data_IF_867077783708
#
_entry.id   IF_867077783708
#
_cell.length_a   1.000
_cell.length_b   1.000
_cell.length_c   1.000
_cell.angle_alpha   90.00
_cell.angle_beta   90.00
_cell.angle_gamma   90.00
#
_symmetry.space_group_name_H-M   'P 1'
#
loop_
_entity.id
_entity.type
_entity.pdbx_description
1 polymer ?
#
# COMPACT_ATOMS: atom_id res chain seq x y z
N UNK A 1 -23.73 -4.37 18.57
CA UNK A 1 -24.91 -5.08 18.00
C UNK A 1 -23.94 -5.69 16.87
N UNK A 2 -24.75 -7.50 16.79
CA UNK A 2 -24.23 -7.92 15.69
C UNK A 2 -25.67 -8.55 14.79
N UNK A 3 -25.44 -8.46 13.73
CA UNK A 3 -26.38 -8.64 12.40
C UNK A 3 -26.43 -9.83 12.33
N UNK A 4 -27.64 -10.59 11.85
CA UNK A 4 -28.02 -11.94 11.24
C UNK A 4 -27.42 -13.02 11.90
N UNK A 5 -27.49 -13.10 12.97
CA UNK A 5 -27.16 -14.06 13.95
C UNK A 5 -28.23 -15.49 14.44
N UNK A 6 -27.80 -16.30 14.29
CA UNK A 6 -28.84 -17.41 15.32
C UNK A 6 -28.27 -16.54 16.81
N UNK A 7 -29.43 -16.17 17.41
CA UNK A 7 -29.23 -16.10 18.85
C UNK A 7 -28.81 -17.43 19.50
N UNK A 8 -28.37 -16.46 21.14
CA UNK A 8 -27.88 -17.76 22.01
C UNK A 8 -28.90 -18.87 22.41
N UNK A 9 -28.35 -19.73 23.40
CA UNK A 9 -29.31 -21.28 23.95
C UNK A 9 -30.03 -20.11 24.79
N UNK A 10 -31.26 -21.15 25.13
CA UNK A 10 -32.39 -19.44 26.22
C UNK A 10 -32.36 -20.33 27.43
N UNK A 11 -31.35 -21.03 27.95
CA UNK A 11 -31.26 -21.83 29.38
C UNK A 11 -31.25 -20.59 30.60
N UNK A 12 -30.40 -19.25 30.32
CA UNK A 12 -30.37 -18.68 31.46
C UNK A 12 -30.93 -16.96 30.31
N UNK A 13 -32.27 -17.35 29.86
CA UNK A 13 -32.80 -16.03 29.29
C UNK A 13 -33.76 -15.62 30.10
N UNK A 14 -34.38 -14.41 29.86
CA UNK A 14 -35.99 -14.12 30.45
C UNK A 14 -36.13 -13.38 29.18
N UNK A 15 -37.94 -13.47 28.94
CA UNK A 15 -38.44 -12.82 27.82
C UNK A 15 -39.99 -12.29 28.29
N UNK A 16 -40.26 -11.08 27.53
CA UNK A 16 -41.13 -10.39 27.88
C UNK A 16 -41.84 -9.44 26.87
N UNK A 17 -42.81 -10.25 26.20
CA UNK A 17 -43.29 -9.86 24.50
C UNK A 17 -44.01 -8.48 24.55
N UNK A 18 -44.14 -7.90 25.59
CA UNK A 18 -45.10 -7.10 25.83
C UNK A 18 -44.22 -5.43 25.97
N UNK A 19 -42.92 -5.90 26.17
CA UNK A 19 -42.05 -4.12 26.42
C UNK A 19 -41.40 -4.36 24.56
N UNK A 20 -40.95 -3.08 24.68
CA UNK A 20 -39.92 -2.24 23.23
C UNK A 20 -38.54 -2.71 23.13
N UNK A 21 -37.70 -3.04 22.12
CA UNK A 21 -36.44 -2.81 22.49
C UNK A 21 -35.61 -1.83 23.11
N UNK A 22 -36.24 -0.87 22.96
CA UNK A 22 -35.81 0.46 23.81
C UNK A 22 -36.05 0.03 25.02
N UNK A 23 -36.91 -0.58 25.66
CA UNK A 23 -37.06 -0.62 26.80
C UNK A 23 -36.35 -1.90 27.17
N UNK A 24 -36.24 -2.51 26.66
CA UNK A 24 -35.42 -3.95 27.09
C UNK A 24 -33.68 -3.60 27.25
N UNK A 25 -33.38 -2.61 26.12
CA UNK A 25 -32.20 -1.89 26.44
C UNK A 25 -31.73 -1.55 27.72
N UNK A 26 -32.82 -0.67 27.98
CA UNK A 26 -32.53 0.16 29.82
C UNK A 26 -32.72 -0.90 30.70
N UNK A 27 -33.67 -1.73 30.52
CA UNK A 27 -33.60 -3.29 31.56
C UNK A 27 -32.53 -3.86 31.74
N UNK A 28 -31.80 -3.97 30.64
CA UNK A 28 -30.37 -4.93 30.27
C UNK A 28 -29.59 -3.85 31.00
N UNK A 29 -29.44 -2.82 31.11
CA UNK A 29 -28.17 -1.71 31.50
C UNK A 29 -28.73 -1.65 32.95
N UNK A 30 -29.67 -1.64 33.11
CA UNK A 30 -29.92 -1.79 34.59
C UNK A 30 -30.07 -2.59 35.37
N UNK A 31 -29.75 -3.68 34.77
CA UNK A 31 -28.92 -5.51 35.42
C UNK A 31 -28.08 -5.71 35.25
N UNK A 32 -26.94 -5.83 36.04
CA UNK A 32 -25.36 -6.09 35.43
C UNK A 32 -25.00 -6.88 35.58
N UNK A 33 -26.18 -8.43 35.23
CA UNK A 33 -26.13 -10.01 35.26
C UNK A 33 -25.98 -9.96 33.47
N UNK A 34 -26.86 -9.37 33.16
CA UNK A 34 -27.37 -9.12 31.58
C UNK A 34 -26.29 -8.94 30.57
N UNK A 35 -26.07 -9.79 29.82
CA UNK A 35 -25.22 -9.97 28.61
C UNK A 35 -25.55 -9.91 27.50
N UNK A 36 -26.52 -10.04 27.05
CA UNK A 36 -26.96 -9.80 25.86
C UNK A 36 -28.90 -9.53 25.76
N UNK A 37 -29.23 -8.50 24.58
CA UNK A 37 -30.72 -8.54 24.40
C UNK A 37 -30.86 -8.54 22.69
N UNK A 38 -32.15 -9.03 22.73
CA UNK A 38 -32.90 -8.80 21.05
C UNK A 38 -34.63 -8.56 21.51
N UNK A 39 -35.22 -8.37 20.22
CA UNK A 39 -36.12 -8.49 19.81
C UNK A 39 -37.19 -9.76 20.63
N UNK A 40 -38.28 -10.01 20.87
CA UNK A 40 -38.83 -11.77 20.89
C UNK A 40 -39.65 -11.66 19.52
N UNK A 41 -40.02 -11.00 19.13
CA UNK A 41 -40.77 -10.86 17.50
C UNK A 41 -40.27 -9.91 16.35
N UNK A 42 -39.90 -10.56 15.47
CA UNK A 42 -38.87 -9.74 14.30
C UNK A 42 -39.62 -9.06 13.16
N UNK A 43 -40.81 -9.64 13.70
CA UNK A 43 -41.76 -9.02 12.62
C UNK A 43 -42.44 -7.53 12.63
N UNK A 44 -42.36 -7.12 11.48
CA UNK A 44 -43.16 -5.60 11.07
C UNK A 44 -41.90 -4.50 11.87
N UNK A 45 -41.93 -3.57 12.83
CA UNK A 45 -40.83 -2.95 13.54
C UNK A 45 -40.05 -4.18 14.99
N UNK A 46 -40.67 -4.95 14.90
CA UNK A 46 -40.20 -6.01 16.49
C UNK A 46 -40.76 -5.71 17.31
N UNK A 47 -41.30 -6.56 17.90
CA UNK A 47 -41.44 -6.44 18.88
C UNK A 47 -41.29 -7.35 20.44
N UNK A 48 -41.42 -6.82 21.61
CA UNK A 48 -41.14 -7.94 22.54
C UNK A 48 -39.85 -7.95 23.10
N UNK A 49 -39.03 -8.72 23.92
CA UNK A 49 -37.46 -8.56 24.41
C UNK A 49 -37.21 -10.17 24.96
N UNK A 50 -35.63 -10.46 24.72
CA UNK A 50 -35.59 -11.67 24.72
C UNK A 50 -33.88 -11.09 25.46
N UNK A 51 -33.74 -11.46 27.43
CA UNK A 51 -32.72 -10.97 27.41
C UNK A 51 -31.96 -12.40 27.93
N UNK A 52 -30.70 -12.34 28.18
CA UNK A 52 -29.60 -13.50 28.18
C UNK A 52 -28.29 -12.99 29.30
N UNK A 53 -28.56 -13.85 30.74
CA UNK A 53 -27.43 -13.80 31.67
C UNK A 53 -26.26 -14.82 31.91
N UNK A 54 -25.04 -14.36 31.88
CA UNK A 54 -24.44 -15.04 31.84
C UNK A 54 -23.52 -15.06 30.43
N UNK A 55 -23.26 -16.41 30.13
CA UNK A 55 -22.14 -16.76 28.74
C UNK A 55 -23.08 -17.08 27.69
N UNK A 56 -22.87 -16.50 26.30
CA UNK A 56 -23.05 -16.54 26.04
C UNK A 56 -23.00 -17.45 24.62
N UNK A 57 -23.89 -18.67 24.65
CA UNK A 57 -23.16 -19.88 24.25
C UNK A 57 -24.10 -19.89 22.78
N UNK A 58 -23.57 -20.99 21.94
CA UNK A 58 -23.74 -21.32 20.44
C UNK A 58 -24.37 -20.02 19.80
N UNK A 59 -23.75 -19.04 19.96
CA UNK A 59 -24.20 -17.78 18.71
C UNK A 59 -23.01 -18.10 17.10
N UNK A 60 -24.09 -18.24 16.22
CA UNK A 60 -23.45 -18.54 14.69
C UNK A 60 -24.37 -17.53 13.89
N UNK A 61 -23.28 -17.44 12.90
CA UNK A 61 -23.60 -16.32 11.88
C UNK A 61 -24.90 -17.04 10.42
N UNK A 62 -25.71 -16.30 10.24
CA UNK A 62 -26.54 -17.25 9.66
C UNK A 62 -27.07 -16.03 8.42
N UNK A 63 -26.65 -16.49 6.76
CA UNK A 63 -26.69 -15.53 5.71
C UNK A 63 -27.83 -15.12 5.37
N UNK A 64 -29.21 -15.48 5.44
CA UNK A 64 -30.39 -15.38 5.11
C UNK A 64 -31.73 -15.41 6.51
N UNK A 65 -31.48 -15.67 7.57
CA UNK A 65 -32.20 -15.77 8.24
C UNK A 65 -32.13 -15.28 9.87
N UNK A 66 -31.07 -14.84 10.24
CA UNK A 66 -30.04 -14.36 11.68
C UNK A 66 -31.15 -13.41 11.83
N UNK A 67 -31.16 -13.24 13.45
CA UNK A 67 -31.36 -12.00 14.14
C UNK A 67 -30.60 -10.82 14.64
N UNK A 68 -31.03 -9.62 14.50
CA UNK A 68 -29.70 -8.84 15.47
C UNK A 68 -29.76 -9.11 17.10
N UNK A 69 -28.29 -9.09 17.36
CA UNK A 69 -28.14 -9.98 18.64
C UNK A 69 -27.70 -8.47 19.44
N UNK A 70 -27.94 -7.59 20.23
CA UNK A 70 -27.26 -6.43 21.31
C UNK A 70 -26.54 -7.05 22.13
N UNK A 71 -25.20 -7.26 21.91
CA UNK A 71 -24.03 -7.96 23.31
C UNK A 71 -23.58 -6.51 24.29
N UNK A 72 -23.98 -6.57 25.70
CA UNK A 72 -23.73 -5.70 26.60
C UNK A 72 -22.14 -5.75 26.67
N UNK A 73 -21.73 -4.98 26.50
CA UNK A 73 -19.84 -4.53 26.52
C UNK A 73 -19.74 -3.37 27.35
N UNK A 74 -18.15 -3.23 27.99
CA UNK A 74 -17.66 -2.10 28.86
C UNK A 74 -17.41 -1.21 27.58
N UNK A 75 -17.55 0.26 27.93
CA UNK A 75 -17.22 1.36 27.06
C UNK A 75 -16.16 1.36 26.43
N UNK A 76 -14.38 0.67 27.25
CA UNK A 76 -13.78 0.84 27.15
C UNK A 76 -13.03 0.10 26.19
N UNK A 77 -13.62 -0.79 26.18
CA UNK A 77 -13.24 -2.23 25.23
C UNK A 77 -14.13 -1.75 23.84
N UNK A 78 -15.24 -1.25 24.03
CA UNK A 78 -15.97 -1.01 22.67
C UNK A 78 -15.29 0.54 22.27
N UNK A 79 -14.46 1.31 23.36
CA UNK A 79 -13.56 2.38 22.60
C UNK A 79 -12.18 2.03 21.89
N UNK A 80 -11.66 0.62 22.85
CA UNK A 80 -10.48 0.22 22.04
C UNK A 80 -10.30 -0.20 20.50
N UNK A 81 -11.44 -1.25 20.61
CA UNK A 81 -11.86 -1.62 19.23
C UNK A 81 -12.35 -0.54 17.89
N UNK A 82 -13.02 0.67 18.44
CA UNK A 82 -13.05 1.74 17.47
C UNK A 82 -11.92 2.55 16.80
N UNK A 83 -11.06 2.51 18.30
CA UNK A 83 -9.62 3.00 18.04
C UNK A 83 -9.13 2.27 17.16
N UNK A 84 -8.29 1.06 17.84
CA UNK A 84 -7.81 0.30 16.83
C UNK A 84 -8.08 0.18 15.35
N UNK A 85 -9.11 0.28 14.89
CA UNK A 85 -10.04 0.40 13.29
C UNK A 85 -9.41 1.78 13.09
N UNK A 86 -9.38 2.55 13.55
CA UNK A 86 -9.66 4.41 13.27
C UNK A 86 -7.82 4.38 12.98
N UNK A 87 -7.32 3.76 13.84
CA UNK A 87 -5.61 3.94 13.51
C UNK A 87 -4.66 2.80 12.45
N UNK A 88 -5.56 1.50 12.53
CA UNK A 88 -5.50 0.52 11.15
C UNK A 88 -5.71 1.54 10.17
N UNK A 89 -6.72 1.84 9.70
CA UNK A 89 -6.84 2.96 8.65
C UNK A 89 -6.53 4.06 8.10
N UNK A 90 -6.09 4.74 9.07
CA UNK A 90 -5.14 5.95 9.00
C UNK A 90 -3.68 5.08 8.46
N UNK A 91 -3.45 4.10 9.11
CA UNK A 91 -1.69 3.82 8.88
C UNK A 91 -1.89 3.17 7.17
N UNK A 92 -3.15 2.19 6.67
CA UNK A 92 -3.40 2.14 5.24
C UNK A 92 -3.32 3.32 4.76
N UNK A 93 -4.00 4.48 4.87
CA UNK A 93 -4.07 5.58 3.92
C UNK A 93 -2.90 6.06 3.91
N UNK A 94 -1.90 6.05 5.09
CA UNK A 94 -1.16 6.81 4.65
C UNK A 94 0.31 6.13 4.25
N UNK A 95 0.11 4.42 4.46
CA UNK A 95 1.03 3.33 2.90
C UNK A 95 0.72 3.98 1.99
N UNK A 96 -0.09 4.21 1.58
CA UNK A 96 -1.04 4.42 0.30
C UNK A 96 -0.22 5.68 -0.49
N UNK A 97 0.00 6.39 0.35
CA UNK A 97 0.36 7.94 0.03
C UNK A 97 1.31 7.69 -0.64
N UNK A 98 2.79 7.25 0.44
CA UNK A 98 3.62 6.91 0.31
C UNK A 98 4.10 6.76 -0.83
N UNK A 99 3.16 5.25 -1.23
CA UNK A 99 3.83 4.28 -2.82
C UNK A 99 3.41 5.38 -3.91
N UNK A 100 1.98 5.93 -4.00
CA UNK A 100 1.67 7.02 -4.53
C UNK A 100 2.98 7.79 -4.69
N UNK A 101 3.38 8.76 -4.49
CA UNK A 101 4.59 9.48 -4.11
C UNK A 101 5.95 9.19 -4.34
N UNK A 102 6.34 8.05 -4.03
CA UNK A 102 7.21 7.09 -4.35
C UNK A 102 6.95 6.85 -6.51
N UNK A 103 5.94 6.24 -6.56
CA UNK A 103 5.84 6.20 -8.14
C UNK A 103 5.94 7.49 -8.92
N UNK A 104 5.51 8.96 -8.68
CA UNK A 104 5.33 9.96 -9.09
C UNK A 104 6.64 10.53 -9.30
N UNK A 105 7.54 10.40 -7.89
CA UNK A 105 9.08 10.81 -8.19
C UNK A 105 10.05 9.58 -8.86
N UNK A 106 9.86 8.18 -8.82
CA UNK A 106 10.63 7.97 -9.94
C UNK A 106 9.91 7.84 -11.37
N UNK A 107 8.52 8.72 -11.59
CA UNK A 107 8.45 8.76 -13.05
C UNK A 107 9.27 10.03 -13.37
N UNK A 108 9.55 11.02 -12.39
CA UNK A 108 9.90 12.12 -12.85
C UNK A 108 10.87 11.67 -12.53
N UNK A 109 11.77 11.26 -12.63
CA UNK A 109 13.55 10.76 -12.17
C UNK A 109 13.44 10.82 -13.52
N UNK A 110 13.03 9.37 -14.30
CA UNK A 110 12.90 8.84 -15.63
C UNK A 110 12.46 10.19 -16.37
N UNK A 111 11.74 10.83 -16.06
CA UNK A 111 11.41 11.95 -16.90
C UNK A 111 12.64 13.00 -17.70
N UNK A 112 12.95 13.56 -16.40
CA UNK A 112 14.41 14.49 -16.37
C UNK A 112 15.25 13.53 -16.86
N UNK A 113 16.12 12.20 -16.67
CA UNK A 113 17.21 11.70 -17.47
C UNK A 113 16.64 11.40 -18.59
N UNK A 114 15.26 11.32 -19.11
CA UNK A 114 15.42 10.70 -20.81
C UNK A 114 15.26 12.22 -20.96
N UNK A 115 15.11 13.64 -20.86
CA UNK A 115 14.95 14.86 -21.43
C UNK A 115 16.51 15.03 -21.39
N UNK A 116 17.45 14.62 -20.05
CA UNK A 116 18.91 14.84 -20.46
C UNK A 116 19.82 14.26 -21.92
N UNK A 117 19.31 13.05 -22.49
CA UNK A 117 19.51 12.03 -23.26
C UNK A 117 19.39 12.58 -24.36
N UNK A 118 18.06 13.35 -24.95
CA UNK A 118 17.42 13.51 -25.82
C UNK A 118 17.90 14.88 -26.20
N UNK A 119 18.49 15.72 -25.14
CA UNK A 119 19.54 17.37 -25.04
C UNK A 119 20.85 16.88 -25.58
N UNK A 120 21.74 15.64 -25.00
CA UNK A 120 22.70 15.41 -25.47
C UNK A 120 22.84 14.68 -26.67
N UNK A 121 21.82 14.21 -27.15
CA UNK A 121 21.33 13.49 -28.40
C UNK A 121 20.86 14.88 -29.76
N UNK A 122 20.83 15.79 -29.57
CA UNK A 122 20.49 17.09 -30.16
C UNK A 122 21.73 17.93 -30.52
N UNK A 123 22.92 18.12 -29.99
CA UNK A 123 24.18 18.42 -29.33
C UNK A 123 25.26 17.74 -30.67
N UNK A 124 24.74 16.19 -30.23
CA UNK A 124 25.52 15.21 -31.32
C UNK A 124 25.21 15.33 -32.87
N UNK A 125 24.01 15.72 -33.41
CA UNK A 125 23.70 16.35 -34.42
C UNK A 125 23.99 17.17 -35.38
N UNK A 126 24.32 18.61 -34.29
CA UNK A 126 24.71 19.83 -34.61
C UNK A 126 26.25 19.96 -35.15
N UNK A 127 27.01 18.85 -34.23
CA UNK A 127 28.73 18.76 -34.89
C UNK A 127 28.77 17.98 -35.98
N UNK A 128 27.48 16.88 -36.36
CA UNK A 128 28.07 15.90 -37.53
C UNK A 128 27.81 16.81 -38.95
N UNK A 129 27.37 18.05 -38.92
CA UNK A 129 26.87 18.99 -40.19
C UNK A 129 27.45 19.42 -40.77
N UNK A 130 28.76 19.70 -40.84
CA UNK A 130 30.24 20.26 -41.95
C UNK A 130 31.54 19.89 -41.94
N UNK A 131 31.45 19.54 -43.13
CA UNK A 131 33.13 18.78 -43.32
C UNK A 131 33.14 18.71 -45.19
N UNK A 132 32.54 19.33 -46.45
CA UNK A 132 32.88 18.47 -47.05
C UNK A 132 34.55 18.95 -47.54
N UNK A 133 35.47 17.81 -48.28
CA UNK A 133 36.44 18.77 -48.90
C UNK A 133 37.52 17.38 -48.21
N UNK A 134 37.88 16.61 -49.51
CA UNK A 134 39.17 15.98 -49.37
C UNK A 134 39.58 15.05 -48.84
N UNK A 135 40.31 14.19 -48.97
CA UNK A 135 41.65 12.80 -48.85
C UNK A 135 42.19 13.06 -46.82
N UNK A 136 41.98 11.88 -46.64
CA UNK A 136 43.08 11.70 -45.22
C UNK A 136 42.06 11.13 -44.42
N UNK A 137 42.51 9.38 -44.83
CA UNK A 137 42.63 8.39 -43.79
C UNK A 137 42.42 8.47 -42.15
N UNK A 138 40.79 8.97 -41.30
CA UNK A 138 41.20 8.79 -39.83
C UNK A 138 39.75 8.64 -39.74
N UNK A 139 39.02 6.97 -39.62
CA UNK A 139 38.00 6.99 -38.89
C UNK A 139 37.94 6.53 -37.62
N UNK A 140 37.97 7.55 -36.57
CA UNK A 140 37.77 7.52 -35.64
C UNK A 140 36.16 7.22 -35.29
N UNK A 141 35.72 6.02 -34.43
CA UNK A 141 34.44 5.84 -34.06
C UNK A 141 33.80 7.20 -33.12
N UNK A 142 33.12 7.49 -32.85
CA UNK A 142 32.81 8.63 -32.19
C UNK A 142 32.15 8.14 -31.06
N UNK A 143 32.89 7.68 -29.60
CA UNK A 143 32.54 7.60 -28.83
C UNK A 143 31.99 8.27 -27.93
N UNK A 144 30.57 7.93 -27.59
CA UNK A 144 29.92 8.72 -26.56
C UNK A 144 30.39 9.14 -25.29
N UNK A 145 30.39 9.94 -24.48
CA UNK A 145 30.58 10.50 -23.53
C UNK A 145 30.35 9.66 -22.39
N UNK A 146 29.26 8.88 -22.46
CA UNK A 146 28.68 8.03 -21.40
C UNK A 146 29.32 6.77 -21.11
N UNK A 147 29.96 6.19 -22.33
CA UNK A 147 30.82 5.32 -22.79
C UNK A 147 32.22 5.19 -22.06
N UNK A 148 32.69 6.21 -22.29
CA UNK A 148 34.13 5.78 -21.93
C UNK A 148 33.89 6.30 -20.57
N UNK A 149 32.76 7.09 -19.58
CA UNK A 149 32.54 7.16 -18.08
C UNK A 149 32.31 5.44 -17.47
N UNK A 150 32.05 4.92 -18.24
CA UNK A 150 31.40 3.43 -17.93
C UNK A 150 32.18 2.93 -17.98
N UNK A 151 33.10 2.77 -19.33
CA UNK A 151 34.53 1.74 -19.61
C UNK A 151 35.62 2.35 -18.52
N UNK A 152 35.72 3.11 -18.10
CA UNK A 152 37.04 4.01 -17.37
C UNK A 152 36.98 3.69 -15.90
N UNK A 153 35.47 3.51 -15.10
CA UNK A 153 35.07 3.14 -14.09
C UNK A 153 35.18 4.80 -12.90
N UNK A 154 34.37 5.62 -14.46
CA UNK A 154 34.27 7.06 -14.09
C UNK A 154 35.71 7.81 -13.54
N UNK A 155 36.62 6.82 -14.30
CA UNK A 155 38.33 7.85 -14.75
C UNK A 155 38.75 7.34 -13.29
N UNK A 156 38.59 6.49 -13.26
CA UNK A 156 39.36 5.76 -11.46
C UNK A 156 40.49 5.49 -11.78
N UNK A 157 41.19 6.05 -10.88
CA UNK A 157 43.01 6.27 -10.45
C UNK A 157 43.53 4.80 -10.53
N UNK A 158 42.78 3.82 -10.37
CA UNK A 158 43.04 1.99 -10.33
C UNK A 158 43.07 1.96 -11.70
N UNK A 159 42.60 2.73 -12.85
CA UNK A 159 42.24 1.91 -13.88
C UNK A 159 43.47 2.87 -14.50
N UNK A 160 43.72 3.89 -14.08
CA UNK A 160 45.17 4.97 -14.33
C UNK A 160 46.15 4.02 -14.95
N UNK A 161 47.07 4.03 -16.38
CA UNK A 161 48.18 3.41 -16.52
C UNK A 161 49.23 4.19 -16.91
N UNK A 162 49.26 5.61 -16.73
CA UNK A 162 50.40 6.96 -16.58
C UNK A 162 49.73 8.31 -17.06
N UNK A 163 50.79 9.01 -16.84
CA UNK A 163 50.48 10.28 -17.49
C UNK A 163 51.22 10.88 -18.03
N UNK A 164 51.19 12.00 -18.70
CA UNK A 164 52.56 12.51 -19.35
C UNK A 164 52.12 13.89 -19.86
N UNK A 165 52.93 14.45 -20.80
CA UNK A 165 52.54 15.40 -22.09
C UNK A 165 50.98 15.24 -22.79
N UNK A 166 50.47 13.90 -23.09
CA UNK A 166 49.43 13.81 -23.70
C UNK A 166 48.21 13.96 -22.42
N UNK A 167 48.34 14.07 -21.13
CA UNK A 167 47.66 13.85 -20.25
C UNK A 167 47.57 12.47 -19.45
N UNK A 168 46.30 11.98 -18.52
CA UNK A 168 46.52 11.08 -17.82
C UNK A 168 45.66 9.54 -19.06
N UNK A 169 46.48 8.39 -18.67
CA UNK A 169 45.85 7.27 -19.95
C UNK A 169 45.19 6.31 -18.81
N UNK A 170 44.22 5.94 -19.39
CA UNK A 170 42.89 4.70 -18.40
C UNK A 170 42.70 3.36 -18.70
N UNK A 171 43.25 2.29 -18.27
CA UNK A 171 42.80 1.08 -19.15
C UNK A 171 41.45 0.68 -19.03
N UNK A 172 40.47 0.50 -19.73
CA UNK A 172 38.96 0.12 -19.90
C UNK A 172 38.77 -1.42 -19.82
N UNK A 173 37.55 -1.19 -18.55
CA UNK A 173 36.84 -2.24 -18.39
C UNK A 173 36.49 -3.15 -19.36
N UNK A 174 37.01 -4.50 -19.45
CA UNK A 174 36.45 -4.93 -20.45
C UNK A 174 35.12 -5.62 -20.72
N UNK A 175 34.71 -5.73 -19.42
CA UNK A 175 33.69 -6.38 -19.22
C UNK A 175 31.71 -5.30 -19.40
N UNK A 176 32.28 -4.30 -19.93
CA UNK A 176 30.53 -3.39 -20.19
C UNK A 176 30.48 -3.18 -21.77
N UNK A 177 31.19 -3.26 -22.67
CA UNK A 177 31.22 -3.37 -24.03
C UNK A 177 30.54 -4.61 -24.72
N UNK A 178 30.79 -6.05 -23.64
CA UNK A 178 29.64 -6.72 -24.34
C UNK A 178 28.25 -6.86 -23.77
N UNK A 179 27.37 -6.18 -23.82
CA UNK A 179 26.31 -5.88 -23.70
C UNK A 179 25.65 -5.23 -24.89
N UNK A 180 25.70 -5.03 -25.79
CA UNK A 180 24.69 -4.61 -26.53
C UNK A 180 24.70 -5.37 -27.95
N UNK A 181 24.97 -6.57 -28.32
CA UNK A 181 24.74 -7.37 -29.79
C UNK A 181 24.32 -9.00 -29.11
N UNK A 182 22.83 -8.58 -28.34
CA UNK A 182 22.15 -10.05 -28.57
C UNK A 182 20.51 -8.90 -28.55
N UNK A 183 19.97 -8.61 -29.53
CA UNK A 183 18.50 -8.66 -29.87
C UNK A 183 18.40 -8.53 -31.44
#
# INVERSE_FOLDING_TARGET
KVEGVKVPDCTHSWVDETISLDECRVKCLNNCSCMAYTNSNITGKGSGCVMWFGDLIDIREFKDDGQDLYIRMDASELYREVHHRLVKDLIRILASIIVVLGILYLGYRRYILRRRIIEDSKMIELEGGRGSGDEGDCDLPLLAYSTLVTATDNFSIKNKIGEGGFGPVYKVIKYLLCRKRDL
#
